data_IF_520753070624
#
_entry.id   IF_520753070624
#
_cell.length_a   1.000
_cell.length_b   1.000
_cell.length_c   1.000
_cell.angle_alpha   90.00
_cell.angle_beta   90.00
_cell.angle_gamma   90.00
#
_symmetry.space_group_name_H-M   'P 1'
#
loop_
_entity.id
_entity.type
_entity.pdbx_description
1 polymer ?
#
# COMPACT_ATOMS: atom_id res chain seq x y z
N UNK A 1 -17.83 17.33 18.44
CA UNK A 1 -17.42 16.74 17.31
C UNK A 1 -18.26 17.82 15.68
N UNK A 2 -17.17 18.30 15.20
CA UNK A 2 -16.90 19.21 14.22
C UNK A 2 -17.01 18.30 12.98
N UNK A 3 -17.78 18.08 12.03
CA UNK A 3 -17.64 17.00 10.94
C UNK A 3 -17.11 17.79 10.24
N UNK A 4 -16.05 17.74 9.74
CA UNK A 4 -15.27 18.55 8.35
C UNK A 4 -16.14 18.83 7.19
N UNK A 5 -16.23 19.31 7.09
CA UNK A 5 -17.10 19.73 5.58
C UNK A 5 -15.63 19.93 4.22
N UNK A 6 -15.49 19.09 3.85
CA UNK A 6 -14.10 18.89 2.56
C UNK A 6 -14.97 18.99 1.07
N UNK A 7 -14.42 20.23 0.74
CA UNK A 7 -15.42 20.19 -0.59
C UNK A 7 -15.16 19.36 -1.56
N UNK A 8 -16.04 18.49 -2.39
CA UNK A 8 -16.09 17.55 -3.43
C UNK A 8 -16.30 18.35 -5.01
N UNK A 9 -15.22 17.87 -5.88
CA UNK A 9 -13.89 17.05 -5.92
C UNK A 9 -12.74 17.36 -4.82
N UNK A 10 -11.75 17.33 -4.25
CA UNK A 10 -11.06 17.09 -3.30
C UNK A 10 -9.60 17.28 -4.13
N UNK A 11 -9.50 16.50 -5.33
CA UNK A 11 -8.22 16.19 -5.48
C UNK A 11 -8.34 17.59 -6.96
N UNK A 12 -9.37 18.46 -7.19
CA UNK A 12 -9.29 19.49 -7.72
C UNK A 12 -9.00 20.85 -6.77
N UNK A 13 -8.90 20.53 -5.76
CA UNK A 13 -8.49 21.95 -4.59
C UNK A 13 -7.41 22.28 -5.04
N UNK A 14 -7.05 23.56 -4.65
CA UNK A 14 -6.35 24.09 -5.43
C UNK A 14 -5.14 24.50 -4.23
N UNK A 15 -3.56 24.74 -4.47
CA UNK A 15 -2.76 24.62 -2.99
C UNK A 15 -3.07 25.67 -2.14
N UNK A 16 -3.55 26.67 -2.87
CA UNK A 16 -4.28 27.70 -1.54
C UNK A 16 -5.01 27.34 -0.38
N UNK A 17 -6.01 26.40 -1.09
CA UNK A 17 -7.39 26.32 -0.42
C UNK A 17 -7.19 24.95 0.14
N UNK A 18 -5.66 24.11 0.28
CA UNK A 18 -5.42 23.28 0.70
C UNK A 18 -4.75 23.69 2.31
N UNK A 19 -3.77 24.80 1.85
CA UNK A 19 -2.68 25.50 2.66
C UNK A 19 -4.22 26.22 4.18
N UNK A 20 -5.21 27.09 3.43
CA UNK A 20 -6.21 27.37 4.41
C UNK A 20 -6.75 26.39 5.10
N UNK A 21 -7.11 25.10 4.36
CA UNK A 21 -7.62 23.85 5.24
C UNK A 21 -7.10 23.45 6.53
N UNK A 22 -5.69 22.91 6.10
CA UNK A 22 -4.67 22.70 7.05
C UNK A 22 -4.45 23.83 8.00
N UNK A 23 -4.21 24.88 7.91
CA UNK A 23 -3.91 26.14 8.86
C UNK A 23 -5.48 26.23 9.77
N UNK A 24 -6.62 26.06 9.24
CA UNK A 24 -7.89 25.88 10.25
C UNK A 24 -7.95 24.62 10.71
N UNK A 25 -7.62 23.60 10.44
CA UNK A 25 -8.14 22.25 11.22
C UNK A 25 -6.72 22.01 12.19
N UNK A 26 -5.58 22.39 11.67
CA UNK A 26 -4.16 21.53 12.40
C UNK A 26 -3.37 22.82 13.03
N UNK A 27 -3.45 23.64 12.74
CA UNK A 27 -2.99 24.78 13.08
C UNK A 27 -1.71 25.76 12.22
N UNK A 28 -1.38 26.85 12.72
CA UNK A 28 0.00 27.35 11.46
C UNK A 28 0.93 26.42 11.75
N UNK A 29 1.32 26.27 13.11
CA UNK A 29 2.71 25.27 13.15
C UNK A 29 2.61 23.98 12.00
N UNK A 30 1.95 23.16 11.89
CA UNK A 30 1.36 22.40 11.03
C UNK A 30 1.43 22.61 9.62
N UNK A 31 0.93 23.83 9.13
CA UNK A 31 1.36 24.32 7.94
C UNK A 31 2.79 24.68 7.49
N UNK A 32 3.71 24.92 8.62
CA UNK A 32 5.08 25.37 8.65
C UNK A 32 5.35 24.20 7.97
N UNK A 33 5.17 23.21 8.59
CA UNK A 33 6.05 22.05 8.08
C UNK A 33 5.58 20.98 6.96
N UNK A 34 4.37 21.42 6.26
CA UNK A 34 3.90 21.15 5.08
C UNK A 34 4.42 21.89 4.10
N UNK A 35 5.02 23.44 4.17
CA UNK A 35 5.59 24.41 3.67
C UNK A 35 7.06 23.86 3.29
N UNK A 36 7.47 23.54 4.88
CA UNK A 36 9.29 22.87 4.66
C UNK A 36 9.23 21.84 3.78
N UNK A 37 8.61 21.09 3.88
CA UNK A 37 8.70 19.56 3.23
C UNK A 37 8.39 19.88 1.72
N UNK A 38 7.54 20.92 0.91
CA UNK A 38 7.29 21.61 -0.15
C UNK A 38 5.76 20.59 -0.53
N UNK A 39 5.56 20.30 -0.13
CA UNK A 39 4.01 19.32 -0.12
C UNK A 39 2.98 20.26 -1.11
N UNK A 40 2.93 20.12 -2.16
CA UNK A 40 2.86 20.95 -3.21
C UNK A 40 0.86 20.90 -3.12
N UNK A 41 -0.05 19.22 -3.10
CA UNK A 41 -1.03 19.12 -3.21
C UNK A 41 -1.18 18.03 -2.62
N UNK A 42 -3.14 17.86 -2.72
CA UNK A 42 -3.61 16.85 -1.49
C UNK A 42 -3.22 15.23 -1.87
N UNK A 43 -2.44 15.40 -3.42
CA UNK A 43 -1.93 14.01 -3.37
C UNK A 43 -0.90 13.43 -3.18
N UNK A 44 0.02 14.21 -2.95
CA UNK A 44 1.87 14.13 -2.36
C UNK A 44 1.40 14.45 -0.73
N UNK A 45 0.39 15.17 -0.41
CA UNK A 45 0.24 14.78 1.31
C UNK A 45 -0.27 13.70 1.30
N UNK A 46 -1.19 13.16 1.11
CA UNK A 46 -1.94 11.78 1.05
C UNK A 46 -0.72 10.30 0.71
N UNK A 47 0.17 10.57 0.09
CA UNK A 47 1.41 9.96 -0.05
C UNK A 47 2.15 9.95 1.45
N UNK A 48 2.57 11.02 2.05
CA UNK A 48 3.41 11.39 3.21
C UNK A 48 2.53 10.45 4.54
N UNK A 49 3.94 9.23 4.46
CA UNK A 49 3.81 8.45 5.57
C UNK A 49 3.47 8.89 6.81
N UNK A 50 4.43 10.06 7.16
CA UNK A 50 4.58 10.90 8.86
C UNK A 50 5.14 11.98 8.47
N UNK A 51 3.76 13.32 8.37
CA UNK A 51 4.10 14.16 8.29
C UNK A 51 5.44 14.79 9.14
N UNK A 52 5.38 14.50 10.33
CA UNK A 52 6.66 14.57 11.21
C UNK A 52 7.65 14.20 11.18
N UNK A 53 8.63 13.27 10.17
CA UNK A 53 9.65 12.99 9.80
C UNK A 53 10.41 13.68 9.90
N UNK A 54 10.37 14.89 9.84
CA UNK A 54 11.39 16.25 10.32
C UNK A 54 11.79 16.81 11.09
N UNK A 55 11.27 16.52 12.19
CA UNK A 55 11.28 16.59 13.76
C UNK A 55 12.57 15.90 14.17
N UNK A 56 12.24 14.01 13.65
CA UNK A 56 13.43 13.44 14.26
C UNK A 56 15.00 13.43 13.34
N UNK A 57 14.64 14.15 12.21
CA UNK A 57 16.47 14.31 11.50
C UNK A 57 16.53 15.35 12.38
N UNK A 58 18.06 14.45 12.54
CA UNK A 58 19.38 15.16 13.45
C UNK A 58 19.92 16.12 12.43
N UNK A 59 19.30 17.56 12.54
CA UNK A 59 19.53 18.75 11.79
C UNK A 59 19.11 19.81 12.96
N UNK A 60 19.95 21.14 12.60
CA UNK A 60 19.19 22.23 13.78
C UNK A 60 18.44 22.85 12.37
N UNK A 61 18.77 22.67 11.07
CA UNK A 61 17.83 23.64 10.14
C UNK A 61 16.17 24.25 10.57
N UNK A 62 16.06 23.03 11.16
CA UNK A 62 14.44 22.82 12.14
C UNK A 62 13.97 23.30 13.20
N UNK A 63 14.94 23.71 13.79
CA UNK A 63 15.17 23.56 15.61
C UNK A 63 13.73 24.44 15.75
N UNK A 64 13.79 25.60 15.22
CA UNK A 64 12.58 26.50 15.51
C UNK A 64 10.97 25.58 15.11
N UNK A 65 11.27 25.03 14.17
CA UNK A 65 9.74 24.51 14.20
C UNK A 65 9.87 23.33 14.41
N UNK A 66 10.52 22.06 15.17
CA UNK A 66 10.90 21.56 16.28
C UNK A 66 10.46 21.60 17.65
N UNK A 67 10.67 23.19 18.15
CA UNK A 67 10.43 23.74 19.52
C UNK A 67 8.56 24.16 19.48
N UNK A 68 8.29 24.10 18.55
CA UNK A 68 6.77 25.04 18.09
C UNK A 68 5.78 23.41 18.27
N UNK A 69 6.51 22.30 17.77
CA UNK A 69 5.51 20.87 17.51
C UNK A 69 5.80 19.77 18.40
N UNK A 70 7.02 20.26 18.78
CA UNK A 70 8.20 18.62 19.85
C UNK A 70 8.80 18.73 21.03
N UNK A 71 8.64 18.36 22.05
CA UNK A 71 9.60 18.18 23.06
C UNK A 71 11.02 17.32 22.83
N UNK A 72 11.86 18.10 23.36
CA UNK A 72 12.87 17.32 23.52
C UNK A 72 13.22 16.47 24.89
N UNK A 73 13.27 15.15 24.24
CA UNK A 73 13.47 14.14 25.54
C UNK A 73 14.86 14.60 26.26
N UNK A 74 15.09 13.60 27.68
CA UNK A 74 16.30 13.44 28.48
C UNK A 74 17.70 13.14 27.68
N UNK A 75 17.17 12.43 26.43
CA UNK A 75 18.21 11.77 25.63
C UNK A 75 18.69 12.61 24.48
N UNK A 76 18.50 13.78 24.59
CA UNK A 76 18.41 14.17 22.90
C UNK A 76 17.42 13.95 21.57
N UNK A 77 16.53 13.47 22.05
CA UNK A 77 15.86 13.10 21.10
C UNK A 77 14.54 13.60 20.72
N UNK A 78 13.68 14.02 19.92
CA UNK A 78 12.92 14.80 19.73
C UNK A 78 11.08 14.16 19.29
N UNK A 79 10.57 14.27 20.27
CA UNK A 79 9.03 13.41 20.34
C UNK A 79 7.89 14.62 19.68
N UNK A 80 6.91 14.67 18.93
CA UNK A 80 5.99 15.53 18.22
C UNK A 80 4.76 15.34 19.60
N UNK A 81 4.01 16.70 20.20
CA UNK A 81 3.38 16.54 20.97
C UNK A 81 2.38 16.21 20.22
N UNK A 82 1.07 14.95 21.28
CA UNK A 82 0.46 14.20 20.81
C UNK A 82 -1.38 15.19 20.15
N UNK A 83 -1.21 16.36 21.05
CA UNK A 83 -2.34 17.08 20.15
C UNK A 83 -1.87 17.68 18.49
N UNK A 84 -0.90 17.57 18.31
CA UNK A 84 -0.34 18.11 16.85
C UNK A 84 -0.85 16.54 15.95
N UNK A 85 -0.33 15.22 16.61
CA UNK A 85 -0.94 14.10 15.99
C UNK A 85 -1.82 13.87 15.48
N UNK A 86 -2.78 14.14 16.31
CA UNK A 86 -4.35 13.91 16.89
C UNK A 86 -5.09 14.37 15.72
N UNK A 87 -4.60 15.63 15.46
CA UNK A 87 -5.44 16.89 14.22
C UNK A 87 -5.13 16.30 13.46
N UNK A 88 -3.74 16.14 12.82
CA UNK A 88 -3.10 15.27 11.66
C UNK A 88 -4.16 14.39 11.09
N UNK A 89 -3.74 13.51 12.24
CA UNK A 89 -4.33 12.22 12.06
C UNK A 89 -5.83 12.28 11.52
N UNK A 90 -6.78 13.15 12.17
CA UNK A 90 -7.71 13.63 12.07
C UNK A 90 -8.39 14.40 10.69
N UNK A 91 -7.26 14.90 10.58
CA UNK A 91 -7.30 15.71 8.99
C UNK A 91 -7.33 14.44 7.97
N UNK A 92 -5.94 13.56 7.87
CA UNK A 92 -5.69 13.02 7.10
C UNK A 92 -6.52 11.82 7.00
N UNK A 93 -7.31 10.91 7.52
CA UNK A 93 -8.42 9.80 7.74
C UNK A 93 -9.22 10.84 6.94
N UNK A 94 -9.87 12.32 7.38
CA UNK A 94 -11.14 12.84 7.01
C UNK A 94 -11.22 12.82 5.13
N UNK A 95 -9.46 12.95 4.67
CA UNK A 95 -9.30 13.12 2.89
C UNK A 95 -8.89 11.59 3.03
N UNK A 96 -8.55 10.56 3.49
CA UNK A 96 -8.62 9.71 2.60
C UNK A 96 -10.39 8.96 2.47
N UNK A 97 -10.98 9.29 3.17
CA UNK A 97 -12.28 8.71 3.42
C UNK A 97 -12.87 9.60 2.12
N UNK A 98 -13.14 11.22 2.12
CA UNK A 98 -13.00 12.12 1.23
C UNK A 98 -12.84 11.41 -0.31
N UNK A 99 -11.43 10.88 -0.48
CA UNK A 99 -10.94 10.81 -1.40
C UNK A 99 -11.76 9.43 -1.99
N UNK A 100 -11.80 8.51 -1.09
CA UNK A 100 -12.79 6.97 -1.50
C UNK A 100 -13.70 7.40 -1.88
N UNK A 101 -15.00 8.49 -1.29
CA UNK A 101 -15.99 8.99 -1.62
C UNK A 101 -16.03 9.57 -3.02
N UNK A 102 -14.87 10.44 -3.74
CA UNK A 102 -14.83 10.60 -5.00
C UNK A 102 -14.61 9.73 -5.44
N UNK A 103 -14.29 8.42 -5.55
CA UNK A 103 -13.43 7.66 -6.09
C UNK A 103 -14.98 6.68 -6.91
N UNK A 104 -15.42 6.60 -5.81
CA UNK A 104 -17.09 6.12 -5.84
C UNK A 104 -18.35 6.63 -6.72
N UNK A 105 -17.91 8.12 -6.58
CA UNK A 105 -19.22 8.65 -7.19
C UNK A 105 -18.42 9.01 -8.56
N UNK A 106 -17.73 8.69 -8.90
CA UNK A 106 -17.44 8.54 -10.61
C UNK A 106 -17.43 7.52 -11.33
N UNK A 107 -17.98 6.52 -10.44
CA UNK A 107 -18.33 5.20 -10.89
C UNK A 107 -19.34 4.74 -10.68
N UNK A 108 -20.07 5.74 -11.11
CA UNK A 108 -21.97 4.98 -10.76
C UNK A 108 -21.97 3.33 -10.91
N UNK A 109 -22.29 2.88 -9.86
CA UNK A 109 -22.32 1.29 -10.29
C UNK A 109 -23.18 0.80 -11.39
N UNK A 110 -22.42 0.45 -12.31
CA UNK A 110 -22.92 0.24 -13.66
C UNK A 110 -23.14 -1.57 -13.20
N UNK A 111 -24.34 -1.89 -13.33
CA UNK A 111 -24.36 -3.40 -13.81
C UNK A 111 -23.52 -3.79 -14.73
N UNK A 112 -22.45 -4.11 -14.64
CA UNK A 112 -21.54 -4.70 -15.80
C UNK A 112 -21.32 -5.84 -15.85
N UNK A 113 -21.97 -6.63 -16.71
CA UNK A 113 -21.80 -7.78 -17.94
C UNK A 113 -20.95 -7.66 -18.78
N UNK A 114 -19.58 -7.41 -18.49
CA UNK A 114 -19.09 -7.68 -19.40
C UNK A 114 -17.85 -7.37 -19.28
N UNK A 115 -16.77 -8.55 -19.54
CA UNK A 115 -15.04 -8.70 -19.72
C UNK A 115 -14.37 -7.69 -19.13
N UNK A 116 -14.00 -7.50 -17.69
CA UNK A 116 -12.63 -7.13 -18.13
C UNK A 116 -12.08 -7.42 -16.63
N UNK A 117 -10.27 -8.00 -17.02
CA UNK A 117 -9.59 -9.08 -16.10
C UNK A 117 -9.53 -8.39 -14.88
N UNK A 118 -10.49 -7.89 -14.28
CA UNK A 118 -9.98 -7.53 -12.67
C UNK A 118 -9.85 -8.62 -11.96
N UNK A 119 -9.18 -9.72 -11.30
CA UNK A 119 -9.23 -11.08 -10.81
C UNK A 119 -9.94 -10.45 -9.45
N UNK A 120 -10.97 -10.86 -9.08
CA UNK A 120 -12.12 -10.40 -8.27
C UNK A 120 -11.55 -12.17 -7.80
N UNK A 121 -10.87 -12.12 -6.52
CA UNK A 121 -10.80 -13.43 -5.66
C UNK A 121 -12.00 -13.69 -5.23
N UNK A 122 -12.70 -15.19 -5.43
CA UNK A 122 -13.71 -15.12 -4.72
C UNK A 122 -14.02 -15.12 -3.33
N UNK A 123 -15.60 -13.94 -3.00
CA UNK A 123 -15.74 -14.23 -2.00
C UNK A 123 -15.76 -15.52 -0.92
N UNK A 124 -16.11 -16.65 -1.49
CA UNK A 124 -16.12 -17.89 -0.86
C UNK A 124 -14.15 -18.14 -0.40
N UNK A 125 -13.41 -18.07 -0.93
CA UNK A 125 -12.01 -17.96 -0.46
C UNK A 125 -11.51 -17.02 0.42
N UNK A 126 -11.88 -15.59 0.35
CA UNK A 126 -11.99 -14.44 1.45
C UNK A 126 -12.21 -15.51 2.89
N UNK A 127 -13.73 -15.80 2.39
CA UNK A 127 -14.46 -16.10 3.91
C UNK A 127 -13.59 -17.63 4.74
N UNK A 128 -13.01 -18.40 3.65
CA UNK A 128 -12.48 -19.76 3.94
C UNK A 128 -10.78 -19.56 3.97
N UNK A 129 -10.20 -18.38 4.38
CA UNK A 129 -8.87 -18.20 4.77
C UNK A 129 -8.93 -16.73 5.21
N UNK A 130 -9.24 -16.53 6.78
CA UNK A 130 -9.07 -15.12 6.85
C UNK A 130 -7.97 -14.83 7.09
N UNK A 131 -7.06 -15.33 7.43
CA UNK A 131 -5.12 -14.99 7.14
C UNK A 131 -5.05 -14.38 5.93
N UNK A 132 -5.75 -14.82 4.93
CA UNK A 132 -5.89 -14.12 3.37
C UNK A 132 -6.60 -12.98 2.99
N UNK A 133 -7.40 -12.86 4.30
CA UNK A 133 -8.35 -11.66 4.14
C UNK A 133 -7.00 -10.52 4.67
N UNK A 134 -6.87 -10.93 5.40
CA UNK A 134 -5.66 -10.00 6.61
C UNK A 134 -4.84 -9.57 5.68
N UNK A 135 -4.19 -10.53 5.18
CA UNK A 135 -2.94 -10.44 4.22
C UNK A 135 -3.38 -9.33 2.92
N UNK A 136 -4.28 -9.82 2.37
CA UNK A 136 -4.80 -8.90 1.15
C UNK A 136 -5.54 -7.39 1.83
N UNK A 137 -6.02 -7.37 3.01
CA UNK A 137 -5.81 -5.79 3.55
C UNK A 137 -4.69 -5.51 3.79
N UNK A 138 -3.63 -5.60 4.64
CA UNK A 138 -2.08 -5.45 4.61
C UNK A 138 -1.42 -5.25 3.30
N UNK A 139 -1.59 -5.90 1.88
CA UNK A 139 -1.47 -5.23 0.84
C UNK A 139 -1.90 -4.49 0.25
N UNK A 140 -3.22 -4.03 0.44
CA UNK A 140 -4.20 -2.75 0.11
C UNK A 140 -3.52 -1.75 0.94
N UNK A 141 -3.59 -2.12 2.13
CA UNK A 141 -3.01 -1.00 2.86
C UNK A 141 -1.35 -0.61 2.37
N UNK A 142 -0.51 -1.72 2.15
CA UNK A 142 0.48 -0.81 1.64
C UNK A 142 0.76 -0.61 0.33
N UNK A 143 -0.37 -0.36 -0.69
CA UNK A 143 -1.12 0.16 -1.65
C UNK A 143 -1.24 1.49 -1.57
N UNK A 144 -1.57 2.36 -0.57
CA UNK A 144 -0.70 3.60 0.01
C UNK A 144 0.34 4.21 0.04
N UNK A 145 1.22 3.24 -0.09
CA UNK A 145 2.75 3.62 0.07
C UNK A 145 3.55 3.42 -1.08
N UNK A 146 3.19 2.35 -1.95
CA UNK A 146 4.35 2.04 -3.25
C UNK A 146 3.06 1.92 -4.84
N UNK A 147 4.41 2.46 -5.90
CA UNK A 147 4.23 2.26 -6.98
C UNK A 147 3.37 0.20 -7.53
N UNK A 148 2.47 0.93 -8.03
CA UNK A 148 1.64 0.05 -8.54
C UNK A 148 1.67 -1.32 -9.28
N UNK A 149 2.84 -1.48 -9.70
CA UNK A 149 4.08 -2.31 -10.23
C UNK A 149 4.34 -3.63 -9.24
N UNK A 150 4.57 -3.36 -8.16
CA UNK A 150 4.92 -3.98 -6.90
C UNK A 150 4.13 -5.16 -5.98
N UNK A 151 2.99 -4.81 -6.31
CA UNK A 151 1.97 -5.27 -5.98
C UNK A 151 1.32 -6.36 -6.66
N UNK A 152 1.25 -6.30 -8.02
CA UNK A 152 1.15 -6.61 -9.14
C UNK A 152 1.63 -8.39 -9.60
N UNK A 153 2.98 -8.26 -9.26
CA UNK A 153 3.55 -9.75 -8.78
C UNK A 153 2.75 -10.42 -7.59
N UNK A 154 2.67 -9.82 -6.76
CA UNK A 154 2.23 -10.25 -5.10
C UNK A 154 0.75 -10.65 -4.96
N UNK A 155 -0.46 -10.28 -6.17
CA UNK A 155 -1.65 -10.14 -5.93
C UNK A 155 -1.68 -11.62 -7.09
N UNK A 156 -0.51 -11.42 -7.98
CA UNK A 156 -0.84 -12.51 -9.31
C UNK A 156 -0.30 -13.98 -8.48
N UNK A 157 0.77 -13.83 -7.85
CA UNK A 157 1.48 -14.59 -6.46
C UNK A 157 0.19 -15.46 -5.62
N UNK A 158 -0.60 -14.69 -5.45
CA UNK A 158 -1.61 -14.95 -4.17
C UNK A 158 -2.66 -15.34 -4.68
N UNK A 159 -2.94 -14.80 -6.14
CA UNK A 159 -4.17 -15.67 -7.46
C UNK A 159 -3.64 -17.30 -7.67
N UNK A 160 -2.60 -17.01 -8.02
CA UNK A 160 -1.87 -18.32 -8.31
C UNK A 160 -1.76 -19.18 -6.90
N UNK A 161 -1.79 -18.86 -5.77
CA UNK A 161 -1.92 -20.20 -4.63
C UNK A 161 -2.99 -20.78 -4.16
N UNK A 162 -4.20 -19.49 -4.30
CA UNK A 162 -5.38 -19.72 -4.13
C UNK A 162 -6.23 -20.42 -4.99
N UNK A 163 -6.04 -20.17 -6.08
CA UNK A 163 -6.47 -20.86 -6.99
C UNK A 163 -6.04 -22.48 -7.02
N UNK A 164 -4.91 -22.93 -7.03
CA UNK A 164 -4.50 -24.22 -6.81
C UNK A 164 -4.48 -24.80 -5.62
N UNK A 165 -4.99 -24.39 -4.43
CA UNK A 165 -5.37 -24.20 -3.35
C UNK A 165 -6.48 -25.29 -3.51
N UNK A 166 -7.76 -24.42 -4.53
CA UNK A 166 -8.63 -25.00 -5.00
C UNK A 166 -9.04 -25.98 -5.44
N UNK A 167 -8.05 -26.61 -6.17
CA UNK A 167 -7.66 -27.82 -6.97
C UNK A 167 -6.95 -29.14 -6.43
N UNK A 168 -7.46 -30.22 -6.76
CA UNK A 168 -6.42 -31.50 -6.94
C UNK A 168 -4.91 -31.13 -7.21
N UNK A 169 -4.53 -31.50 -6.24
CA UNK A 169 -2.69 -31.86 -6.54
C UNK A 169 -2.33 -31.99 -7.65
N UNK A 170 -2.63 -32.51 -8.21
CA UNK A 170 -2.45 -32.82 -9.30
C UNK A 170 -2.49 -32.33 -10.90
N UNK A 171 -3.18 -30.98 -10.07
CA UNK A 171 -3.95 -30.39 -11.62
C UNK A 171 -3.97 -29.01 -11.07
N UNK A 172 -2.55 -27.98 -10.36
CA UNK A 172 -1.87 -27.00 -10.52
C UNK A 172 -1.58 -26.42 -11.80
N UNK A 173 -2.17 -25.34 -12.27
CA UNK A 173 -1.94 -24.76 -13.19
C UNK A 173 -1.18 -23.51 -12.62
N UNK A 174 -0.17 -23.04 -13.80
CA UNK A 174 0.36 -21.67 -13.16
C UNK A 174 1.00 -21.15 -14.27
N UNK A 175 0.24 -19.73 -13.89
CA UNK A 175 0.61 -18.65 -15.32
C UNK A 175 2.17 -18.59 -15.65
N UNK A 176 2.35 -17.57 -17.06
CA UNK A 176 4.08 -17.43 -17.53
C UNK A 176 4.37 -17.23 -16.62
N UNK A 177 4.30 -16.07 -16.42
CA UNK A 177 4.70 -15.28 -15.42
C UNK A 177 5.27 -15.79 -13.78
N UNK A 178 4.46 -16.27 -13.32
CA UNK A 178 4.84 -17.57 -11.97
C UNK A 178 5.81 -18.47 -12.43
N UNK A 179 5.65 -18.80 -13.78
CA UNK A 179 6.64 -19.96 -14.20
C UNK A 179 8.37 -19.33 -14.69
N UNK A 180 8.08 -18.12 -14.95
CA UNK A 180 9.46 -17.21 -15.30
C UNK A 180 9.62 -16.32 -13.84
N UNK A 181 8.82 -16.19 -12.86
CA UNK A 181 9.47 -16.27 -11.69
C UNK A 181 10.05 -17.50 -10.75
N UNK A 182 9.56 -18.50 -10.81
CA UNK A 182 9.79 -19.87 -10.33
C UNK A 182 11.01 -19.97 -10.99
N UNK A 183 11.20 -20.23 -12.42
CA UNK A 183 12.74 -20.22 -13.01
C UNK A 183 13.76 -19.49 -12.39
N UNK A 184 13.27 -18.21 -12.33
CA UNK A 184 13.97 -17.55 -11.55
C UNK A 184 15.39 -17.70 -10.38
N UNK A 185 13.74 -17.99 -9.84
CA UNK A 185 14.25 -18.42 -7.75
C UNK A 185 14.58 -19.94 -8.18
N UNK A 186 14.67 -20.84 -8.71
CA UNK A 186 15.32 -21.74 -9.26
C UNK A 186 16.87 -21.59 -9.92
N UNK A 187 16.89 -20.73 -9.96
CA UNK A 187 18.43 -20.60 -10.57
C UNK A 187 19.26 -19.92 -9.60
N UNK A 188 18.63 -18.73 -9.53
CA UNK A 188 19.39 -17.71 -8.28
C UNK A 188 19.06 -18.21 -6.49
N UNK A 189 18.46 -19.21 -6.55
CA UNK A 189 18.57 -19.65 -4.98
C UNK A 189 18.66 -21.19 -4.58
N UNK A 190 19.06 -21.83 -5.86
CA UNK A 190 19.60 -23.26 -6.29
C UNK A 190 18.37 -23.90 -5.88
N UNK A 191 18.67 -25.45 -5.84
CA UNK A 191 17.64 -26.39 -5.70
C UNK A 191 17.08 -26.55 -4.26
N UNK A 192 17.75 -26.55 -3.26
CA UNK A 192 17.12 -26.70 -1.88
C UNK A 192 16.35 -25.42 -1.11
N UNK A 193 16.89 -24.35 -1.63
CA UNK A 193 15.92 -23.41 -0.95
C UNK A 193 14.27 -23.03 -2.04
N UNK A 194 14.84 -23.37 -3.39
CA UNK A 194 13.47 -23.59 -4.15
C UNK A 194 12.69 -24.58 -3.04
N UNK A 195 12.95 -25.90 -2.96
CA UNK A 195 12.02 -27.33 -2.29
C UNK A 195 11.45 -26.26 -0.98
N UNK A 196 12.51 -25.74 -0.34
CA UNK A 196 12.18 -25.26 0.94
C UNK A 196 10.61 -24.36 0.59
N UNK A 197 10.97 -23.55 -0.11
CA UNK A 197 9.65 -22.81 -0.28
C UNK A 197 8.65 -23.29 -0.89
N UNK A 198 8.70 -24.69 -1.80
CA UNK A 198 7.83 -25.22 -2.43
C UNK A 198 6.91 -26.00 -1.66
N UNK A 199 7.59 -26.28 -0.55
CA UNK A 199 6.86 -27.60 0.39
C UNK A 199 6.48 -26.39 1.23
N UNK A 200 6.84 -25.19 2.06
CA UNK A 200 6.26 -24.59 2.89
C UNK A 200 4.91 -24.07 2.66
N UNK A 201 4.75 -23.66 0.95
CA UNK A 201 3.85 -22.70 0.36
C UNK A 201 3.34 -23.66 -0.79
N UNK A 202 2.14 -24.71 -0.57
CA UNK A 202 1.75 -25.65 -1.26
C UNK A 202 0.84 -25.19 -2.45
N UNK A 203 1.30 -25.16 -3.56
CA UNK A 203 0.51 -24.51 -4.71
C UNK A 203 0.78 -22.82 -5.06
N UNK A 204 2.52 -22.65 -4.84
CA UNK A 204 2.91 -21.94 -4.90
C UNK A 204 3.77 -22.00 -5.92
N UNK A 205 4.74 -22.51 -6.04
CA UNK A 205 5.40 -22.82 -7.08
C UNK A 205 5.51 -24.42 -7.73
N UNK A 206 5.52 -24.85 -9.06
CA UNK A 206 5.30 -25.59 -9.90
C UNK A 206 6.65 -26.50 -9.51
N UNK A 207 6.20 -27.92 -9.72
CA UNK A 207 7.05 -29.18 -9.24
C UNK A 207 8.82 -29.05 -10.34
N UNK A 208 9.62 -29.33 -9.77
CA UNK A 208 10.79 -29.48 -9.75
C UNK A 208 11.40 -29.72 -11.43
N UNK A 209 10.40 -31.17 -11.71
CA UNK A 209 10.57 -31.50 -13.05
C UNK A 209 9.75 -30.54 -14.02
N UNK A 210 8.84 -30.03 -13.63
CA UNK A 210 8.13 -28.87 -14.52
C UNK A 210 9.52 -27.79 -14.93
N UNK A 211 10.08 -27.51 -14.13
CA UNK A 211 11.03 -26.74 -14.15
C UNK A 211 12.24 -26.72 -14.70
N UNK A 212 12.64 -28.23 -14.64
CA UNK A 212 13.57 -28.84 -15.95
C UNK A 212 13.27 -28.99 -16.85
N UNK A 213 11.92 -29.23 -17.22
CA UNK A 213 11.46 -29.72 -18.69
C UNK A 213 11.79 -28.32 -19.35
N UNK A 214 11.39 -27.24 -18.88
CA UNK A 214 11.19 -26.04 -18.99
C UNK A 214 12.43 -25.27 -19.75
N UNK A 215 13.44 -25.82 -18.65
CA UNK A 215 14.57 -25.30 -18.33
C UNK A 215 15.42 -25.44 -19.97
N UNK A 216 14.97 -26.99 -19.74
CA UNK A 216 15.42 -28.12 -21.38
C UNK A 216 14.72 -27.45 -22.67
N UNK A 217 13.68 -26.88 -22.66
CA UNK A 217 13.31 -26.63 -23.56
C UNK A 217 13.43 -24.78 -23.93
N UNK A 218 13.67 -24.25 -23.20
CA UNK A 218 13.88 -22.62 -23.41
C UNK A 218 15.44 -22.37 -23.73
N UNK A 219 15.61 -22.42 -25.07
CA UNK A 219 17.19 -21.75 -25.62
C UNK A 219 16.82 -19.95 -24.99
N UNK A 220 17.87 -19.96 -23.52
CA UNK A 220 17.70 -18.53 -23.30
C UNK A 220 18.91 -17.93 -24.86
#
# INVERSE_FOLDING_TARGET
>A
MSTLKLPSPILSISSSDLFDLIRSHCGQEVLDIVIAQKIPDIQTLLRVNDLFTLVYLPTNEFRELKEKVAVQLHDGTWSVLIGFQARVDELMNALREQARLDENEYYPSSNITSTSDHLTLSIELLNKFPALSSLIKLCTDIHTLSDRNDLTLLIEILNNICTNLTRSKNNFQYSDYIMKFAILLFIYSGRNAYRFVSLNVPGFLPSITTIKKRLANSSF
#
